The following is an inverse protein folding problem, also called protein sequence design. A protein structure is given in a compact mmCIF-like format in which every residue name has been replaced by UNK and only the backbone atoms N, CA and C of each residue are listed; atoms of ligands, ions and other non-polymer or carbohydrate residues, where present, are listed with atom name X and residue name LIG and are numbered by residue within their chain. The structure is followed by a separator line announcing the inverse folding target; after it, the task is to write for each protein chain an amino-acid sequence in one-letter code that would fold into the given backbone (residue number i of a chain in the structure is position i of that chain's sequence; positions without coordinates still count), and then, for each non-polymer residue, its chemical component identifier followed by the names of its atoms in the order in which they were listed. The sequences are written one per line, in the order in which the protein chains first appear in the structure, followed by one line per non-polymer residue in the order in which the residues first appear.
data_IF_131752640446
#
_entry.id   IF_131752640446
#
_cell.length_a   1.000
_cell.length_b   1.000
_cell.length_c   1.000
_cell.angle_alpha   90.00
_cell.angle_beta   90.00
_cell.angle_gamma   90.00
#
_symmetry.space_group_name_H-M   'P 1'
#
loop_
_entity.id
_entity.type
_entity.pdbx_description
1 polymer ?
#
# COMPACT_ATOMS: atom_id res chain seq x y z
N UNK A 1 9.13 -9.71 12.73
CA UNK A 1 8.27 -9.64 11.25
C UNK A 1 9.62 -9.80 10.34
N UNK A 2 9.20 -10.31 9.21
CA UNK A 2 10.81 -10.03 8.64
C UNK A 2 9.69 -9.96 6.94
N UNK A 3 10.53 -8.96 6.07
CA UNK A 3 9.88 -8.46 5.09
C UNK A 3 9.58 -9.38 4.14
N UNK A 4 8.77 -9.74 3.32
CA UNK A 4 8.44 -11.06 2.58
C UNK A 4 9.32 -10.68 0.87
N UNK A 5 9.53 -11.57 0.36
CA UNK A 5 10.45 -11.76 -0.99
C UNK A 5 9.68 -11.25 -2.53
N UNK A 6 8.30 -12.13 -1.88
CA UNK A 6 6.81 -11.62 -3.23
C UNK A 6 6.26 -10.74 -2.73
N UNK A 7 5.39 -9.62 -3.64
CA UNK A 7 4.13 -9.02 -3.01
C UNK A 7 3.18 -9.65 -2.82
N UNK A 8 3.14 -11.29 -2.60
CA UNK A 8 1.83 -11.68 -2.19
C UNK A 8 2.11 -12.50 -0.83
N UNK A 9 3.62 -12.03 -0.33
CA UNK A 9 3.38 -12.10 1.23
C UNK A 9 2.44 -10.65 2.16
N UNK A 10 2.52 -9.59 1.60
CA UNK A 10 1.01 -8.52 1.51
C UNK A 10 2.07 -7.70 2.87
N UNK A 11 3.27 -8.19 3.24
CA UNK A 11 4.47 -7.56 4.23
C UNK A 11 4.69 -5.95 3.44
N UNK A 12 4.88 -5.01 4.49
CA UNK A 12 5.35 -3.11 3.95
C UNK A 12 6.28 -2.77 5.38
N UNK A 13 7.85 -2.94 4.76
CA UNK A 13 8.32 -1.90 5.91
C UNK A 13 8.18 -0.64 5.44
N UNK A 14 8.01 0.05 7.01
CA UNK A 14 7.91 1.57 7.30
C UNK A 14 8.70 2.37 8.28
N UNK A 15 9.78 2.70 8.03
CA UNK A 15 10.67 3.20 8.81
C UNK A 15 11.13 2.05 9.76
N UNK A 16 11.83 1.12 8.67
CA UNK A 16 12.42 -0.33 9.64
C UNK A 16 11.50 -1.01 10.39
N UNK A 17 10.22 -0.95 10.67
CA UNK A 17 8.99 -1.58 10.84
C UNK A 17 8.37 -2.33 9.80
N UNK A 18 8.64 -3.67 9.80
CA UNK A 18 7.75 -4.61 8.61
C UNK A 18 6.25 -4.58 9.72
N UNK A 19 5.09 -4.26 8.70
CA UNK A 19 3.80 -4.86 9.03
C UNK A 19 3.44 -5.43 8.27
N UNK A 20 2.33 -6.51 8.36
CA UNK A 20 1.35 -7.31 7.71
C UNK A 20 -0.11 -6.94 7.31
N UNK A 21 -0.41 -6.70 6.04
CA UNK A 21 -1.76 -6.35 6.11
C UNK A 21 -3.10 -7.52 5.95
N UNK A 22 -4.10 -7.32 6.32
CA UNK A 22 -4.56 -5.99 6.71
C UNK A 22 -3.87 -6.00 8.24
N UNK A 23 -3.51 -5.01 9.07
CA UNK A 23 -2.93 -4.45 9.96
C UNK A 23 -4.00 -3.35 10.81
N UNK A 24 -3.76 -3.13 12.03
CA UNK A 24 -5.11 -2.33 12.70
C UNK A 24 -3.87 -0.80 12.28
N UNK A 25 -4.76 0.35 12.29
CA UNK A 25 -4.17 1.51 12.73
C UNK A 25 -3.25 1.88 13.56
N UNK A 26 -3.36 1.24 14.65
CA UNK A 26 -2.45 1.62 15.69
C UNK A 26 -0.90 1.01 15.33
N UNK A 27 -0.53 -0.26 14.61
CA UNK A 27 0.02 -0.53 13.66
C UNK A 27 0.79 0.44 13.10
N UNK A 28 0.26 0.85 11.70
CA UNK A 28 0.66 1.95 10.93
C UNK A 28 1.40 2.91 11.41
N UNK A 29 0.11 3.24 12.85
CA UNK A 29 0.78 4.87 13.37
C UNK A 29 2.20 4.51 14.30
N UNK A 30 2.23 3.19 14.77
CA UNK A 30 3.82 2.54 15.79
C UNK A 30 4.85 3.12 14.44
N UNK A 31 4.92 3.44 13.12
CA UNK A 31 5.67 3.68 12.21
C UNK A 31 6.22 5.02 12.25
N UNK A 32 5.32 6.22 12.82
CA UNK A 32 5.45 7.34 12.71
C UNK A 32 4.28 8.19 12.01
N UNK A 33 3.97 7.29 10.71
CA UNK A 33 2.78 7.77 10.55
C UNK A 33 1.01 8.05 11.30
N UNK A 34 0.47 9.18 11.13
CA UNK A 34 -0.73 9.52 11.48
C UNK A 34 -1.78 9.64 10.61
N UNK A 35 -2.99 9.62 10.52
CA UNK A 35 -4.24 9.75 10.01
C UNK A 35 -4.41 11.09 9.95
N UNK A 36 -4.19 11.47 8.20
CA UNK A 36 -4.33 12.88 8.06
C UNK A 36 -6.06 13.32 8.40
N UNK A 37 -7.05 14.01 9.62
CA UNK A 37 -8.37 14.06 9.94
C UNK A 37 -9.00 15.07 8.45
N UNK A 38 -7.80 16.22 7.76
CA UNK A 38 -8.37 16.84 7.08
C UNK A 38 -8.54 15.84 5.66
N UNK A 39 -7.89 14.78 5.51
CA UNK A 39 -8.02 13.57 4.50
C UNK A 39 -9.83 13.10 4.58
N UNK A 40 -9.97 12.47 5.52
CA UNK A 40 -11.04 11.86 5.82
C UNK A 40 -11.20 12.00 7.69
N UNK A 41 -11.77 12.59 8.22
CA UNK A 41 -12.23 12.66 9.47
C UNK A 41 -12.33 11.02 10.24
N UNK A 42 -11.99 10.82 11.06
CA UNK A 42 -11.92 9.71 11.99
C UNK A 42 -13.31 9.13 12.56
N UNK A 43 -14.14 10.11 12.43
CA UNK A 43 -15.53 9.32 12.40
C UNK A 43 -16.58 9.31 10.85
N UNK A 44 -15.55 9.32 10.42
CA UNK A 44 -16.25 8.60 8.88
C UNK A 44 -16.76 7.66 9.11
N UNK A 45 -18.17 7.18 8.40
CA UNK A 45 -18.73 5.74 8.36
C UNK A 45 -18.39 4.94 7.12
N UNK A 46 -17.87 3.81 7.52
CA UNK A 46 -17.84 2.66 6.43
C UNK A 46 -18.22 2.03 6.08
N UNK A 47 -19.38 1.55 5.44
CA UNK A 47 -19.76 0.58 5.14
C UNK A 47 -19.45 -1.01 4.99
N UNK A 48 -20.76 -2.01 5.69
CA UNK A 48 -19.56 -3.10 6.04
C UNK A 48 -19.38 -3.67 4.46
N UNK A 49 -17.87 -4.85 4.33
CA UNK A 49 -17.52 -4.99 2.74
C UNK A 49 -16.72 -3.94 1.98
N UNK A 50 -17.28 -2.45 2.47
CA UNK A 50 -16.43 -1.31 1.74
C UNK A 50 -15.14 -0.91 2.00
N UNK A 51 -14.68 -0.02 1.35
CA UNK A 51 -13.50 0.86 2.04
C UNK A 51 -13.49 2.27 1.71
N UNK A 52 -12.47 3.36 2.39
CA UNK A 52 -12.43 4.51 1.82
C UNK A 52 -10.65 4.79 2.43
N UNK A 53 -10.46 5.43 0.94
CA UNK A 53 -9.23 6.20 1.14
C UNK A 53 -9.01 7.07 2.35
N UNK A 54 -7.37 7.14 2.71
CA UNK A 54 -6.83 8.05 3.61
C UNK A 54 -5.82 8.27 3.55
N UNK A 55 -5.73 9.53 3.66
CA UNK A 55 -4.13 9.81 3.89
C UNK A 55 -3.36 9.95 5.11
N UNK A 56 -2.22 9.38 5.29
CA UNK A 56 -1.65 9.30 6.43
C UNK A 56 -0.40 10.16 6.66
N UNK A 57 0.45 10.90 7.20
CA UNK A 57 0.91 11.67 7.16
C UNK A 57 2.45 11.63 8.48
N UNK A 58 3.96 11.68 7.98
CA UNK A 58 4.58 12.09 9.32
C UNK A 58 4.72 13.64 9.78
N UNK A 59 5.47 13.88 10.65
CA UNK A 59 6.08 14.98 10.96
C UNK A 59 6.35 16.08 10.00
N UNK A 60 7.51 15.05 9.26
CA UNK A 60 8.16 15.77 8.09
C UNK A 60 7.25 15.88 6.37
N UNK A 61 6.22 15.85 6.84
CA UNK A 61 4.83 15.96 5.67
C UNK A 61 4.65 15.41 4.23
N UNK A 62 6.21 14.34 4.72
CA UNK A 62 5.66 13.13 4.05
C UNK A 62 4.01 12.67 3.95
N UNK A 63 3.71 11.70 2.57
CA UNK A 63 2.11 11.45 2.98
C UNK A 63 2.55 9.41 2.51
N UNK A 64 1.56 8.91 2.75
CA UNK A 64 1.17 8.11 2.12
C UNK A 64 -0.75 7.46 2.22
N UNK A 65 -1.08 7.15 0.60
CA UNK A 65 -2.59 6.93 1.13
C UNK A 65 -2.40 5.69 1.55
N UNK A 66 -3.86 5.04 2.39
CA UNK A 66 -3.72 3.66 2.75
C UNK A 66 -5.69 3.80 2.20
N UNK A 67 -5.52 2.31 2.29
CA UNK A 67 -7.21 1.78 2.03
C UNK A 67 -7.34 1.67 3.48
N UNK A 68 -8.92 2.16 4.12
CA UNK A 68 -9.55 2.04 5.29
C UNK A 68 -10.39 1.00 5.49
N UNK A 69 -10.21 -0.30 5.34
CA UNK A 69 -11.19 -1.39 5.34
C UNK A 69 -12.41 -1.74 6.20
N UNK A 70 -13.47 -1.88 5.92
CA UNK A 70 -14.55 -2.38 7.12
C UNK A 70 -14.49 -3.85 6.72
N UNK A 71 -14.24 -4.75 7.44
CA UNK A 71 -13.98 -6.78 6.89
C UNK A 71 -15.16 -6.93 8.17
N UNK A 72 -16.19 -5.94 8.56
CA UNK A 72 -17.09 -6.28 9.65
C UNK A 72 -18.40 -6.22 9.10
N UNK A 73 -19.59 -6.68 9.59
CA UNK A 73 -21.36 -6.63 9.23
C UNK A 73 -21.98 -5.56 9.41
N UNK A 74 -21.01 -4.49 10.16
CA UNK A 74 -22.05 -3.38 10.41
C UNK A 74 -20.94 -2.21 9.95
N UNK A 75 -21.71 -1.23 9.79
CA UNK A 75 -20.88 0.01 9.66
C UNK A 75 -19.86 0.18 10.74
N UNK A 76 -18.66 0.95 10.49
CA UNK A 76 -18.00 1.26 11.00
C UNK A 76 -17.46 2.23 11.01
N UNK A 77 -16.54 3.25 11.77
CA UNK A 77 -16.28 4.90 11.85
C UNK A 77 -14.52 4.51 11.41
N UNK A 78 -14.15 4.98 10.44
CA UNK A 78 -12.85 5.22 9.94
C UNK A 78 -11.59 4.74 10.58
N UNK A 79 -11.42 5.27 12.00
CA UNK A 79 -11.12 4.83 13.24
C UNK A 79 -11.16 3.73 13.61
N UNK A 80 -11.91 2.61 13.59
CA UNK A 80 -12.29 1.18 14.25
C UNK A 80 -12.21 0.36 12.54
N UNK A 81 -11.38 0.88 11.68
CA UNK A 81 -11.31 -0.05 10.46
C UNK A 81 -9.90 -0.69 10.37
N UNK A 82 -9.70 -1.45 9.25
CA UNK A 82 -8.00 -1.90 8.86
C UNK A 82 -7.63 -1.29 8.40
N UNK A 83 -6.47 -1.28 8.41
CA UNK A 83 -5.56 -0.93 6.88
C UNK A 83 -5.43 -2.27 6.40
N UNK A 84 -5.73 -2.09 5.10
CA UNK A 84 -6.06 -3.32 4.18
C UNK A 84 -4.89 -2.93 2.77
N UNK A 85 -4.84 -1.65 2.76
CA UNK A 85 -3.96 -1.22 1.48
C UNK A 85 -2.57 -0.17 1.88
N UNK A 86 -1.66 -0.48 1.01
CA UNK A 86 -0.70 1.15 1.41
C UNK A 86 -0.30 1.28 0.14
N UNK A 87 0.04 2.39 -0.39
CA UNK A 87 0.59 3.49 -1.61
C UNK A 87 1.48 4.41 -1.29
N UNK A 88 2.51 4.43 -1.91
CA UNK A 88 3.03 5.33 -2.14
C UNK A 88 4.23 6.11 -3.27
N UNK A 89 3.68 7.04 -3.88
CA UNK A 89 4.52 7.95 -4.65
C UNK A 89 5.49 8.83 -4.62
N UNK A 90 6.22 9.25 -5.59
CA UNK A 90 7.70 9.81 -5.51
C UNK A 90 7.37 11.35 -4.91
N UNK A 91 5.98 11.63 -5.34
CA UNK A 91 5.71 13.40 -5.83
C UNK A 91 5.26 13.73 -3.79
N UNK A 92 5.05 12.31 -3.16
CA UNK A 92 4.20 12.25 -1.59
C UNK A 92 5.36 12.07 -0.33
N UNK A 93 6.61 12.15 -1.37
CA UNK A 93 7.61 11.99 0.14
C UNK A 93 8.49 13.25 -0.46
N UNK A 94 8.28 13.75 0.15
CA UNK A 94 9.19 14.99 0.36
C UNK A 94 10.96 15.64 1.01
N UNK A 95 10.74 14.31 1.77
CA UNK A 95 12.25 13.86 1.82
C UNK A 95 12.87 12.78 2.71
N UNK A 96 13.91 12.50 3.02
CA UNK A 96 14.42 11.11 2.82
C UNK A 96 14.20 10.51 4.23
N UNK A 97 13.88 11.38 5.12
CA UNK A 97 13.24 10.69 6.87
C UNK A 97 11.68 9.66 6.39
N UNK A 98 10.50 9.29 5.75
CA UNK A 98 10.23 8.47 5.47
C UNK A 98 10.90 7.31 4.12
N UNK A 99 10.98 5.73 5.13
CA UNK A 99 11.52 4.96 4.54
C UNK A 99 10.26 4.07 3.90
N UNK A 100 9.73 3.70 3.17
CA UNK A 100 8.87 2.72 2.62
C UNK A 100 9.89 1.37 1.76
N UNK A 101 9.99 0.50 2.35
CA UNK A 101 10.23 -0.89 1.70
C UNK A 101 9.19 -2.03 1.15
N UNK A 102 8.63 -2.36 0.31
CA UNK A 102 7.78 -3.84 -0.35
C UNK A 102 8.53 -4.42 -0.33
N UNK A 103 8.15 -5.78 -0.47
CA UNK A 103 8.48 -7.31 -0.45
C UNK A 103 9.69 -7.37 -1.55
N UNK A 104 11.07 -8.40 -1.45
CA UNK A 104 11.68 -8.46 -2.16
C UNK A 104 12.42 -7.09 -2.64
N UNK A 105 12.96 -5.95 -1.19
CA UNK A 105 13.05 -4.72 -1.24
C UNK A 105 13.10 -3.82 -2.13
N UNK A 106 12.14 -3.72 -2.71
CA UNK A 106 11.53 -3.19 -4.05
C UNK A 106 11.06 -1.43 -3.00
N UNK A 107 11.49 -0.15 -3.70
CA UNK A 107 11.84 0.75 -3.29
C UNK A 107 11.18 1.86 -4.53
N UNK A 108 10.41 3.14 -3.97
CA UNK A 108 10.96 4.35 -5.20
C UNK A 108 12.56 3.75 -5.96
N UNK A 109 11.96 4.12 -7.14
CA UNK A 109 13.65 4.36 -8.14
C UNK A 109 13.98 2.85 -7.93
N UNK A 110 13.51 1.74 -7.67
CA UNK A 110 14.10 0.51 -7.91
C UNK A 110 13.75 0.36 -9.82
N UNK A 111 14.63 0.32 -10.40
CA UNK A 111 14.45 -0.94 -11.73
C UNK A 111 13.05 -2.14 -11.97
N UNK A 112 12.71 -1.62 -13.42
CA UNK A 112 11.61 -2.53 -13.44
C UNK A 112 11.82 -4.22 -13.70
N UNK A 113 13.65 -4.20 -13.89
CA UNK A 113 13.54 -5.32 -14.06
C UNK A 113 14.02 -6.20 -12.77
N UNK A 114 14.06 -5.75 -11.67
CA UNK A 114 14.19 -5.95 -10.24
C UNK A 114 13.32 -6.34 -9.87
N UNK A 115 11.94 -5.66 -10.06
CA UNK A 115 10.89 -5.68 -9.23
C UNK A 115 10.09 -6.53 -10.16
N UNK A 116 10.19 -7.36 -11.74
CA UNK A 116 9.86 -8.36 -12.36
C UNK A 116 10.54 -9.74 -11.78
N UNK A 117 11.82 -9.84 -11.31
CA UNK A 117 13.18 -10.41 -10.91
C UNK A 117 12.15 -11.50 -9.64
N UNK A 118 11.86 -10.19 -8.59
CA UNK A 118 11.20 -10.31 -7.50
C UNK A 118 9.21 -11.10 -7.71
N UNK A 119 9.00 -10.35 -8.26
CA UNK A 119 7.76 -11.09 -8.33
C UNK A 119 7.03 -11.25 -9.46
N UNK A 120 8.18 -11.79 -10.51
CA UNK A 120 7.37 -12.40 -11.89
C UNK A 120 6.64 -11.67 -12.49
N UNK A 121 6.45 -12.59 -13.70
CA UNK A 121 5.08 -11.79 -15.22
C UNK A 121 4.20 -10.74 -13.93
N UNK A 122 3.89 -9.85 -14.37
CA UNK A 122 2.31 -8.91 -14.32
C UNK A 122 1.37 -9.99 -14.67
N UNK A 123 0.39 -9.33 -14.14
CA UNK A 123 -1.15 -10.31 -14.55
C UNK A 123 -1.74 -9.56 -15.48
N UNK A 124 -1.05 -7.91 -15.16
CA UNK A 124 -2.04 -7.14 -16.56
C UNK A 124 -0.69 -6.03 -16.56
N UNK A 125 -0.10 -5.56 -18.26
CA UNK A 125 0.48 -4.40 -18.07
C UNK A 125 0.15 -3.71 -19.42
N UNK A 126 -0.18 -2.14 -18.71
CA UNK A 126 -0.38 -0.63 -19.36
C UNK A 126 1.04 -0.23 -19.84
N UNK A 127 1.07 0.01 -20.89
CA UNK A 127 1.97 1.12 -21.03
C UNK A 127 1.20 2.27 -21.36
N UNK A 128 2.11 3.64 -21.59
CA UNK A 128 1.92 4.98 -21.59
C UNK A 128 2.99 6.16 -21.88
N UNK A 129 2.98 6.86 -22.49
CA UNK A 129 3.88 8.04 -23.20
C UNK A 129 4.66 8.66 -21.57
N UNK A 130 4.19 8.44 -20.30
CA UNK A 130 4.60 8.92 -19.20
C UNK A 130 4.70 8.29 -17.78
N UNK A 131 3.77 6.94 -18.08
CA UNK A 131 3.77 5.94 -16.89
C UNK A 131 3.58 4.69 -17.51
N UNK A 132 4.12 3.59 -17.19
CA UNK A 132 3.97 2.49 -17.42
C UNK A 132 3.28 1.39 -16.22
N UNK A 133 2.07 1.16 -16.42
CA UNK A 133 1.62 0.20 -15.00
C UNK A 133 1.62 -1.85 -14.92
N UNK A 134 2.14 -1.79 -13.61
CA UNK A 134 2.35 -3.35 -13.73
C UNK A 134 1.27 -3.60 -12.09
N UNK A 135 0.94 -4.63 -12.71
CA UNK A 135 -0.39 -5.25 -11.72
C UNK A 135 -0.06 -7.00 -11.65
N UNK A 136 -0.39 -7.11 -10.34
CA UNK A 136 -0.23 -8.45 -10.03
C UNK A 136 -1.67 -8.64 -9.09
N UNK A 137 -2.04 -9.84 -9.44
CA UNK A 137 -3.59 -10.04 -8.87
C UNK A 137 -3.92 -11.73 -7.91
N UNK A 138 -3.81 -11.82 -6.77
CA UNK A 138 -3.98 -12.97 -6.29
C UNK A 138 -5.55 -13.63 -6.78
N UNK A 139 -5.47 -14.82 -7.44
CA UNK A 139 -6.85 -15.69 -8.19
C UNK A 139 -7.48 -14.77 -8.83
N UNK A 140 -7.06 -13.71 -9.40
CA UNK A 140 -8.21 -12.58 -9.99
C UNK A 140 -8.94 -11.95 -9.38
N UNK A 141 -8.42 -11.72 -8.14
CA UNK A 141 -9.28 -10.46 -6.86
C UNK A 141 -8.57 -9.10 -6.97
N UNK A 142 -9.12 -8.28 -7.57
CA UNK A 142 -8.47 -6.95 -7.71
C UNK A 142 -7.92 -6.16 -6.22
N UNK A 143 -8.86 -6.69 -5.24
CA UNK A 143 -8.39 -6.49 -4.22
C UNK A 143 -7.15 -6.95 -3.11
N UNK A 144 -6.81 -8.32 -4.11
CA UNK A 144 -5.94 -8.85 -3.17
C UNK A 144 -4.55 -8.37 -4.51
N UNK A 145 -3.89 -7.64 -4.43
CA UNK A 145 -2.94 -6.89 -5.14
C UNK A 145 -1.79 -6.18 -5.25
N UNK A 146 -0.94 -6.21 -6.49
CA UNK A 146 0.13 -5.41 -6.13
C UNK A 146 -0.12 -4.49 -7.45
N UNK A 147 0.44 -3.04 -7.19
CA UNK A 147 0.82 -1.92 -8.46
C UNK A 147 1.50 -1.77 -8.24
N UNK A 148 2.51 -1.78 -9.68
CA UNK A 148 3.85 -0.81 -9.76
C UNK A 148 3.53 -0.18 -10.70
N UNK A 149 3.88 1.17 -10.80
CA UNK A 149 4.11 2.33 -11.65
C UNK A 149 5.71 2.16 -12.09
N UNK A 150 5.81 2.85 -13.36
CA UNK A 150 7.47 3.54 -13.72
C UNK A 150 7.65 4.22 -14.63
N UNK A 151 8.09 5.00 -14.50
CA UNK A 151 8.40 5.90 -15.66
C UNK A 151 8.64 5.35 -16.89
N UNK A 152 8.20 5.96 -17.67
CA UNK A 152 8.39 5.26 -18.83
C UNK A 152 9.86 5.67 -19.85
N UNK A 153 10.28 6.60 -18.98
CA UNK A 153 11.68 7.22 -19.73
C UNK A 153 12.73 6.14 -19.18
N UNK A 154 12.76 5.65 -18.09
CA UNK A 154 13.56 5.00 -17.26
C UNK A 154 13.78 3.82 -17.22
N UNK A 155 12.43 3.58 -16.89
CA UNK A 155 11.57 2.09 -16.33
C UNK A 155 11.98 2.47 -14.73
N UNK A 156 12.39 3.32 -13.58
CA UNK A 156 12.46 3.27 -12.30
C UNK A 156 10.69 3.63 -11.94
N UNK A 157 10.73 2.68 -10.54
CA UNK A 157 9.47 2.98 -9.79
C UNK A 157 9.05 4.39 -9.49
N UNK A 158 7.73 4.77 -9.75
CA UNK A 158 7.58 6.17 -9.45
C UNK A 158 6.25 5.99 -8.05
N UNK A 159 5.49 4.89 -8.36
CA UNK A 159 4.24 4.80 -7.55
C UNK A 159 4.66 3.15 -7.33
N UNK A 160 4.26 2.90 -5.92
CA UNK A 160 3.73 1.26 -5.63
C UNK A 160 2.84 1.29 -4.72
N UNK A 161 1.82 0.32 -4.46
CA UNK A 161 0.47 -0.18 -4.06
C UNK A 161 0.80 -1.27 -3.82
N UNK A 162 0.09 -2.23 -2.84
CA UNK A 162 0.21 -3.34 -2.31
C UNK A 162 -1.39 -3.25 -0.98
N UNK A 163 -2.42 -4.11 -2.16
CA UNK A 163 -3.52 -4.21 -0.78
C UNK A 163 -3.78 -5.47 -0.65
N UNK A 164 -4.78 -6.03 0.45
CA UNK A 164 -5.14 -7.27 0.76
C UNK A 164 -6.63 -6.82 1.48
N UNK A 165 -7.55 -7.00 1.13
CA UNK A 165 -9.37 -6.84 1.53
C UNK A 165 -9.59 -8.11 2.04
N UNK A 166 -9.46 -9.14 1.74
CA UNK A 166 -10.05 -10.51 2.22
C UNK A 166 -8.88 -10.97 3.41
N UNK A 167 -9.77 -10.90 4.33
CA UNK A 167 -9.23 -11.39 5.45
C UNK A 167 -9.94 -12.71 5.12
N UNK A 168 -8.62 -13.69 5.04
CA UNK A 168 -8.87 -15.46 4.84
C UNK A 168 -10.18 -15.54 6.36
N UNK A 169 -10.98 -15.60 6.80
CA UNK A 169 -11.45 -16.22 7.77
C UNK A 169 -10.47 -17.60 8.03
N UNK A 170 -10.02 -17.06 9.01
CA UNK A 170 -8.52 -18.36 9.82
C UNK A 170 -10.46 -19.57 10.18
N UNK A 171 -10.22 -20.56 9.84
CA UNK A 171 -10.94 -22.04 9.97
C UNK A 171 -10.02 -22.52 11.24
#
# INVERSE_FOLDING_TARGET
EELGASWNSYTVQINGKVLTLPCTIADLESTGLKMDEKSLPSEYEIEAGDYQNAWFKDDSKNTVMVDLINTGSDVKEAKDCLVGGIYVEQYSLRNEELTVTFPGEIQLGTTIDVVQAAYGEASQHTESELVNVYNWYEDGSFYNSCEIDTNSTDGTVSMMGISRFEVKNGE
#
